data_IF_286893932325
#
_entry.id   IF_286893932325
#
_cell.length_a   1.000
_cell.length_b   1.000
_cell.length_c   1.000
_cell.angle_alpha   90.00
_cell.angle_beta   90.00
_cell.angle_gamma   90.00
#
_symmetry.space_group_name_H-M   'P 1'
#
loop_
_entity.id
_entity.type
_entity.pdbx_description
1 polymer ?
#
# COMPACT_ATOMS: atom_id res chain seq x y z
N UNK A 1 7.77 17.59 15.15
CA UNK A 1 8.37 16.65 15.19
C UNK A 1 7.84 14.86 14.63
N UNK A 2 8.15 14.35 14.33
CA UNK A 2 7.80 13.13 13.95
C UNK A 2 7.40 12.01 15.61
N UNK A 3 6.83 10.86 15.67
CA UNK A 3 6.29 10.47 16.57
C UNK A 3 6.12 9.36 16.12
N UNK A 4 6.66 8.32 17.26
CA UNK A 4 6.58 6.74 17.14
C UNK A 4 5.19 6.39 18.06
N UNK A 5 4.53 5.61 17.53
CA UNK A 5 3.40 5.03 18.41
C UNK A 5 3.03 3.46 18.34
N UNK A 6 2.73 3.14 19.46
CA UNK A 6 2.75 1.34 19.85
C UNK A 6 1.16 1.18 19.11
N UNK A 7 0.55 1.57 18.91
CA UNK A 7 -1.11 1.65 18.28
C UNK A 7 -1.04 2.64 17.16
N UNK A 8 -2.04 2.03 15.91
CA UNK A 8 -2.31 3.29 15.16
C UNK A 8 -3.29 4.62 15.94
N UNK A 9 -3.22 6.13 16.16
CA UNK A 9 -3.98 7.04 16.69
C UNK A 9 -5.04 7.04 15.70
N UNK A 10 -6.11 7.44 16.83
CA UNK A 10 -7.07 7.75 16.43
C UNK A 10 -7.41 8.36 15.26
N UNK A 11 -8.29 7.89 14.04
CA UNK A 11 -8.21 8.91 12.92
C UNK A 11 -9.16 10.00 13.03
N UNK A 12 -9.08 11.05 12.21
CA UNK A 12 -9.70 12.00 12.16
C UNK A 12 -10.69 11.50 11.12
N UNK A 13 -12.50 12.02 11.23
CA UNK A 13 -13.09 11.81 10.10
C UNK A 13 -12.68 11.53 8.86
N UNK A 14 -11.97 12.61 8.59
CA UNK A 14 -11.41 12.76 6.53
C UNK A 14 -9.94 12.24 7.01
N UNK A 15 -10.03 11.14 6.47
CA UNK A 15 -8.82 10.09 6.24
C UNK A 15 -8.60 9.27 5.20
N UNK A 16 -7.52 8.94 4.48
CA UNK A 16 -7.15 8.13 3.29
C UNK A 16 -6.43 7.72 3.57
N UNK A 17 -6.60 6.10 3.15
CA UNK A 17 -5.68 4.84 3.48
C UNK A 17 -5.21 4.41 2.00
N UNK A 18 -4.09 4.28 2.30
CA UNK A 18 -3.00 3.88 0.66
C UNK A 18 -3.23 2.27 0.62
N UNK A 19 -4.14 1.68 0.26
CA UNK A 19 -4.47 -0.10 0.22
C UNK A 19 -4.81 -0.29 -1.38
N UNK A 20 -4.47 -1.58 -1.48
CA UNK A 20 -5.56 -2.23 -2.53
C UNK A 20 -7.15 -2.06 -2.25
N UNK A 21 -7.97 -1.75 -3.57
CA UNK A 21 -8.95 -1.89 -3.51
C UNK A 21 -10.19 -3.13 -2.83
N UNK A 22 -11.01 -3.06 -2.23
CA UNK A 22 -11.15 -4.58 -1.55
C UNK A 22 -11.93 -5.21 -2.62
N UNK A 23 -12.66 -3.93 -3.58
CA UNK A 23 -13.64 -4.42 -4.61
C UNK A 23 -12.16 -5.26 -5.35
N UNK A 24 -11.43 -5.24 -5.76
CA UNK A 24 -10.25 -5.93 -6.40
C UNK A 24 -10.04 -6.90 -5.60
N UNK A 25 -9.69 -6.96 -4.67
CA UNK A 25 -9.36 -8.67 -3.70
C UNK A 25 -10.92 -9.34 -4.13
N UNK A 26 -12.08 -9.11 -4.01
CA UNK A 26 -13.47 -9.77 -4.19
C UNK A 26 -13.06 -10.18 -5.47
N UNK A 27 -12.96 -9.32 -6.11
CA UNK A 27 -12.91 -9.78 -7.81
C UNK A 27 -12.44 -11.16 -8.30
N UNK A 28 -10.79 -10.93 -7.79
CA UNK A 28 -10.28 -11.53 -8.14
C UNK A 28 -10.37 -13.22 -7.54
N UNK A 29 -11.10 -13.33 -6.30
CA UNK A 29 -11.50 -14.40 -5.82
C UNK A 29 -12.70 -14.95 -6.13
N UNK A 30 -13.49 -14.28 -6.45
CA UNK A 30 -14.61 -14.70 -7.26
C UNK A 30 -14.17 -15.29 -8.85
N UNK A 31 -13.37 -14.43 -9.42
CA UNK A 31 -13.03 -15.02 -11.03
C UNK A 31 -12.01 -16.35 -10.78
N UNK A 32 -11.29 -16.84 -9.47
CA UNK A 32 -11.17 -17.81 -9.37
C UNK A 32 -11.37 -19.09 -9.03
N UNK A 33 -12.77 -18.39 -7.92
CA UNK A 33 -13.90 -19.69 -7.79
C UNK A 33 -14.69 -19.91 -9.26
N UNK A 34 -14.55 -19.08 -9.91
CA UNK A 34 -15.37 -19.12 -11.51
C UNK A 34 -14.78 -20.26 -12.06
N UNK A 35 -13.58 -19.63 -12.34
CA UNK A 35 -12.44 -20.61 -13.24
C UNK A 35 -12.27 -22.06 -12.44
N UNK A 36 -12.21 -22.11 -11.06
CA UNK A 36 -12.28 -23.76 -10.90
C UNK A 36 -13.53 -24.72 -10.53
N UNK A 37 -14.68 -23.69 -11.01
CA UNK A 37 -15.84 -24.53 -11.24
C UNK A 37 -16.31 -24.80 -12.63
N UNK A 38 -15.99 -23.79 -13.56
CA UNK A 38 -15.76 -24.43 -14.71
C UNK A 38 -14.77 -25.69 -15.26
N UNK A 39 -13.59 -25.21 -14.82
CA UNK A 39 -12.72 -26.40 -14.72
C UNK A 39 -13.44 -27.65 -14.13
N UNK A 40 -13.70 -27.94 -13.06
CA UNK A 40 -14.32 -28.90 -12.49
C UNK A 40 -15.82 -29.53 -13.60
N UNK A 41 -16.60 -28.44 -14.20
CA UNK A 41 -17.54 -29.04 -15.43
C UNK A 41 -16.48 -29.46 -16.44
N UNK A 42 -16.03 -28.70 -17.03
CA UNK A 42 -15.34 -29.30 -17.93
C UNK A 42 -14.48 -30.69 -17.78
N UNK A 43 -13.93 -31.08 -16.58
CA UNK A 43 -13.50 -32.04 -16.22
C UNK A 43 -14.11 -33.14 -15.85
N UNK A 44 -14.92 -32.87 -15.54
CA UNK A 44 -16.28 -33.95 -15.28
C UNK A 44 -16.95 -34.27 -16.08
N UNK A 45 -17.27 -33.58 -17.24
CA UNK A 45 -17.87 -33.72 -18.91
C UNK A 45 -16.83 -34.49 -19.55
N UNK A 46 -16.21 -34.72 -19.41
CA UNK A 46 -14.32 -34.94 -20.59
C UNK A 46 -13.43 -35.83 -19.69
N UNK A 47 -13.76 -36.26 -18.78
CA UNK A 47 -12.61 -36.83 -17.79
C UNK A 47 -11.96 -37.99 -18.90
N UNK A 48 -13.34 -38.87 -19.22
CA UNK A 48 -12.61 -40.14 -19.78
C UNK A 48 -11.80 -40.34 -21.06
N UNK A 49 -12.46 -39.13 -21.88
CA UNK A 49 -12.01 -38.95 -23.26
C UNK A 49 -10.26 -37.98 -22.81
N UNK A 50 -9.58 -37.56 -21.59
CA UNK A 50 -8.64 -36.77 -21.37
C UNK A 50 -7.31 -37.75 -21.53
N UNK A 51 -6.45 -37.33 -22.16
CA UNK A 51 -5.12 -37.98 -21.74
C UNK A 51 -4.52 -37.58 -20.68
N UNK A 52 -3.38 -38.87 -20.03
CA UNK A 52 -3.44 -38.67 -18.68
C UNK A 52 -2.95 -37.13 -17.97
N UNK A 53 -1.78 -37.15 -18.75
CA UNK A 53 -1.14 -35.97 -18.14
C UNK A 53 -2.15 -34.40 -18.45
N UNK A 54 -3.21 -34.53 -19.06
CA UNK A 54 -4.11 -33.00 -18.90
C UNK A 54 -5.29 -33.24 -17.65
N UNK A 55 -5.30 -34.91 -17.38
CA UNK A 55 -6.64 -34.90 -15.88
C UNK A 55 -5.16 -34.34 -14.72
N UNK A 56 -3.89 -34.46 -14.63
CA UNK A 56 -3.58 -34.05 -13.79
C UNK A 56 -3.35 -32.54 -13.56
N UNK A 57 -2.77 -32.07 -14.35
CA UNK A 57 -3.11 -30.97 -14.89
C UNK A 57 -4.21 -29.82 -14.78
N UNK A 58 -5.41 -30.77 -15.14
CA UNK A 58 -6.63 -30.10 -14.43
C UNK A 58 -6.48 -30.28 -13.04
N UNK A 59 -6.53 -31.03 -12.03
CA UNK A 59 -6.50 -31.19 -11.07
C UNK A 59 -5.76 -30.82 -10.00
N UNK A 60 -4.32 -30.17 -10.77
CA UNK A 60 -3.40 -29.07 -10.33
C UNK A 60 -3.89 -27.91 -10.48
N UNK A 61 -4.71 -27.59 -11.58
CA UNK A 61 -5.40 -26.31 -11.78
C UNK A 61 -6.58 -25.97 -10.93
N UNK A 62 -7.55 -26.66 -10.57
CA UNK A 62 -8.83 -26.82 -9.53
C UNK A 62 -8.36 -26.99 -8.53
N UNK A 63 -7.14 -27.53 -7.80
CA UNK A 63 -6.51 -26.87 -6.53
C UNK A 63 -5.74 -25.40 -6.21
N UNK A 64 -5.15 -25.42 -7.02
CA UNK A 64 -4.61 -24.09 -7.23
C UNK A 64 -5.48 -23.22 -6.97
N UNK A 65 -6.64 -23.02 -8.28
CA UNK A 65 -7.80 -22.00 -8.09
C UNK A 65 -8.58 -22.13 -6.99
N UNK A 66 -9.19 -23.30 -6.17
CA UNK A 66 -9.87 -23.27 -4.97
C UNK A 66 -9.38 -22.77 -3.89
N UNK A 67 -7.36 -22.68 -3.60
CA UNK A 67 -6.68 -22.33 -3.12
C UNK A 67 -6.62 -20.95 -2.80
N UNK A 68 -6.40 -20.56 -4.19
CA UNK A 68 -6.43 -18.84 -4.60
C UNK A 68 -7.64 -18.34 -4.19
N UNK A 69 -8.78 -18.93 -3.73
CA UNK A 69 -10.37 -18.33 -3.80
C UNK A 69 -10.02 -17.92 -2.62
N UNK A 70 -10.14 -19.10 -1.50
CA UNK A 70 -10.37 -19.37 -0.43
C UNK A 70 -9.58 -18.66 0.42
N UNK A 71 -7.90 -19.10 0.11
CA UNK A 71 -6.82 -18.21 1.43
C UNK A 71 -6.53 -16.79 1.12
N UNK A 72 -7.36 -15.67 2.08
CA UNK A 72 -7.38 -14.34 2.08
C UNK A 72 -6.31 -14.07 2.50
N UNK A 73 -5.38 -14.74 2.36
CA UNK A 73 -3.43 -14.25 3.40
C UNK A 73 -2.48 -14.22 2.25
N UNK A 74 -2.81 -14.67 0.74
CA UNK A 74 -2.52 -14.14 -0.16
C UNK A 74 -2.83 -12.81 -0.79
N UNK A 75 -4.08 -12.55 -0.24
CA UNK A 75 -4.85 -11.10 -0.75
C UNK A 75 -4.28 -10.20 0.17
N UNK A 76 -3.84 -10.39 1.44
CA UNK A 76 -3.62 -9.29 2.51
C UNK A 76 -3.36 -7.85 1.27
N UNK A 77 -4.19 -7.07 2.21
CA UNK A 77 -4.08 -5.71 1.64
C UNK A 77 -3.48 -5.04 3.12
N UNK A 78 -1.45 -5.19 2.13
CA UNK A 78 -1.20 -4.09 3.45
C UNK A 78 -1.05 -3.11 2.70
N UNK A 79 -1.93 -2.21 4.38
CA UNK A 79 -2.10 -0.80 4.46
C UNK A 79 -0.41 0.07 4.23
N UNK A 80 0.10 0.69 3.24
CA UNK A 80 1.44 1.28 3.27
C UNK A 80 1.43 2.22 3.80
N UNK A 81 0.21 3.50 4.15
CA UNK A 81 0.29 4.60 4.58
C UNK A 81 -0.63 4.94 4.74
N UNK A 82 -1.38 5.73 6.32
CA UNK A 82 -2.96 6.53 6.36
C UNK A 82 -1.98 7.78 6.58
N UNK A 83 -3.85 8.62 5.71
CA UNK A 83 -3.01 10.10 5.77
C UNK A 83 -4.35 10.63 5.95
N UNK A 84 -4.32 11.78 7.56
CA UNK A 84 -5.56 12.42 7.74
C UNK A 84 -4.97 13.68 7.65
N UNK A 85 -5.96 14.66 8.62
CA UNK A 85 -5.35 16.29 8.33
C UNK A 85 -4.15 16.59 9.33
N UNK A 86 -3.64 15.66 10.01
CA UNK A 86 -2.11 16.04 10.89
C UNK A 86 -1.47 15.59 10.37
N UNK A 87 -1.34 14.32 9.40
CA UNK A 87 -0.26 14.13 8.60
C UNK A 87 -0.59 12.68 8.17
N UNK A 88 0.59 12.06 8.15
CA UNK A 88 1.01 10.66 7.31
C UNK A 88 0.91 9.85 8.43
N UNK A 89 0.85 8.53 8.64
CA UNK A 89 1.03 7.28 9.59
C UNK A 89 1.89 6.33 8.74
N UNK A 90 2.81 5.67 9.14
CA UNK A 90 3.25 4.70 8.45
C UNK A 90 3.43 3.24 9.24
N UNK A 91 3.22 2.30 8.98
CA UNK A 91 3.21 1.02 9.93
C UNK A 91 4.85 0.65 9.70
N UNK A 92 5.32 0.17 11.11
CA UNK A 92 6.88 -0.36 10.67
C UNK A 92 7.06 -1.50 10.01
N UNK A 93 8.24 -1.65 8.91
CA UNK A 93 8.07 -2.62 8.18
C UNK A 93 8.89 -4.14 8.76
N UNK A 94 7.55 -4.82 9.27
CA UNK A 94 7.47 -5.97 10.10
C UNK A 94 8.09 -7.14 9.01
N UNK A 95 8.41 -7.07 7.71
CA UNK A 95 8.90 -8.05 7.21
C UNK A 95 10.31 -9.54 7.54
N UNK A 96 10.80 -8.54 8.52
CA UNK A 96 12.28 -9.01 8.86
C UNK A 96 11.80 -9.69 10.32
N UNK A 97 10.91 -9.10 11.06
CA UNK A 97 10.38 -9.96 12.48
C UNK A 97 9.77 -10.65 13.00
N UNK A 98 9.09 -11.39 11.72
CA UNK A 98 8.90 -12.92 11.95
C UNK A 98 9.91 -13.66 12.25
N UNK A 99 11.37 -13.84 11.87
CA UNK A 99 12.10 -14.03 11.98
C UNK A 99 13.31 -14.37 13.57
N UNK A 100 13.39 -13.65 14.20
CA UNK A 100 13.68 -14.15 15.42
C UNK A 100 12.73 -13.56 16.61
N UNK A 101 11.61 -14.26 17.46
CA UNK A 101 11.52 -13.80 18.23
C UNK A 101 11.16 -12.80 19.40
N UNK A 102 10.71 -12.07 18.66
CA UNK A 102 10.02 -10.89 19.48
C UNK A 102 8.92 -10.33 18.82
N UNK A 103 8.25 -10.38 20.12
CA UNK A 103 6.98 -9.76 19.88
C UNK A 103 6.99 -8.47 18.55
N UNK A 104 6.67 -8.45 17.38
CA UNK A 104 6.40 -7.33 16.69
C UNK A 104 5.83 -6.87 17.22
N UNK A 105 6.12 -5.56 17.88
CA UNK A 105 5.20 -4.60 18.09
C UNK A 105 5.18 -3.48 16.91
N UNK A 106 3.71 -3.97 16.28
CA UNK A 106 3.09 -2.77 15.43
C UNK A 106 3.34 -1.57 15.48
N UNK A 107 4.35 -0.72 15.27
CA UNK A 107 5.00 0.41 15.83
C UNK A 107 4.23 1.36 14.31
N UNK A 108 3.57 2.50 14.42
CA UNK A 108 3.28 3.38 13.37
C UNK A 108 4.33 4.75 13.54
N UNK A 109 4.80 5.13 12.62
CA UNK A 109 5.33 6.31 12.34
C UNK A 109 4.60 7.45 12.09
N UNK A 110 4.28 8.66 12.99
CA UNK A 110 3.70 9.71 12.30
C UNK A 110 4.45 10.70 11.87
N UNK A 111 3.97 11.05 10.71
CA UNK A 111 5.12 12.29 10.26
C UNK A 111 3.89 13.48 9.86
N UNK A 112 4.32 14.82 10.31
CA UNK A 112 3.13 15.92 10.44
C UNK A 112 3.68 16.70 8.89
N UNK A 113 2.10 16.91 8.45
CA UNK A 113 2.09 17.52 7.02
C UNK A 113 3.37 18.39 7.21
N UNK A 114 3.98 19.30 7.88
CA UNK A 114 5.16 20.00 7.75
C UNK A 114 6.59 19.51 7.01
N UNK A 115 6.37 18.21 7.62
CA UNK A 115 7.45 17.35 7.86
C UNK A 115 7.86 16.43 5.89
N UNK A 116 6.32 16.85 5.40
CA UNK A 116 6.02 16.37 3.91
C UNK A 116 6.33 17.25 3.15
N UNK A 117 6.70 16.97 2.01
CA UNK A 117 7.09 18.30 0.78
C UNK A 117 6.71 17.20 -0.68
N UNK A 118 6.91 18.02 -2.04
CA UNK A 118 6.83 17.76 -2.97
C UNK A 118 6.13 16.41 -3.17
N UNK A 119 4.48 16.63 -2.61
CA UNK A 119 3.81 15.67 -3.58
C UNK A 119 3.22 15.43 -4.63
N UNK A 120 3.47 14.23 -5.83
CA UNK A 120 3.73 14.49 -6.89
C UNK A 120 2.98 12.96 -7.62
N UNK A 121 3.09 12.85 -8.88
CA UNK A 121 2.98 11.67 -9.84
C UNK A 121 4.07 12.14 -10.45
N UNK A 122 5.11 10.42 -10.04
CA UNK A 122 6.45 10.22 -10.57
C UNK A 122 6.51 8.72 -11.23
N UNK A 123 7.47 8.57 -11.57
CA UNK A 123 8.20 7.00 -12.19
C UNK A 123 8.82 6.41 -11.22
N UNK A 124 8.62 5.13 -10.54
CA UNK A 124 9.56 4.47 -10.01
C UNK A 124 9.95 3.20 -11.04
N UNK A 125 11.23 3.12 -10.55
CA UNK A 125 11.70 1.88 -11.83
C UNK A 125 11.54 0.43 -10.72
N UNK A 126 10.46 0.21 -11.31
CA UNK A 126 10.20 -1.66 -10.60
C UNK A 126 10.94 -2.82 -11.54
N UNK A 127 10.93 -3.59 -10.94
CA UNK A 127 11.19 -4.93 -11.84
C UNK A 127 10.35 -5.44 -13.05
N UNK A 128 9.18 -4.60 -12.96
CA UNK A 128 8.53 -5.05 -14.53
C UNK A 128 8.86 -3.11 -15.30
N UNK A 129 9.52 -3.00 -14.69
CA UNK A 129 10.27 -1.51 -15.87
C UNK A 129 9.98 -0.34 -15.05
N UNK A 130 9.03 0.59 -15.98
CA UNK A 130 8.73 1.76 -15.53
C UNK A 130 6.68 2.06 -15.04
N UNK A 131 6.88 2.08 -13.32
CA UNK A 131 5.75 2.17 -13.19
C UNK A 131 5.16 3.71 -12.51
N UNK A 132 4.37 3.88 -12.64
CA UNK A 132 3.72 5.36 -12.08
C UNK A 132 3.18 4.91 -10.98
N UNK A 133 3.49 6.21 -10.05
CA UNK A 133 3.50 6.10 -8.53
C UNK A 133 3.24 7.58 -7.95
N UNK A 134 2.98 7.20 -6.69
CA UNK A 134 3.13 8.66 -5.67
C UNK A 134 4.17 8.79 -5.35
N UNK A 135 4.85 9.89 -5.39
CA UNK A 135 5.66 10.48 -4.83
C UNK A 135 5.55 11.63 -4.33
N UNK A 136 6.53 11.66 -2.75
CA UNK A 136 6.88 12.54 -2.19
C UNK A 136 8.24 12.22 -1.13
N UNK A 137 8.54 14.03 -0.80
CA UNK A 137 9.53 13.56 0.35
C UNK A 137 9.58 14.41 1.82
N UNK A 138 9.91 13.08 2.51
CA UNK A 138 9.75 13.30 3.91
C UNK A 138 10.99 13.62 4.54
N UNK A 139 10.80 14.22 5.37
CA UNK A 139 12.11 14.86 6.51
C UNK A 139 11.72 14.13 7.87
N UNK A 140 13.03 12.88 7.62
CA UNK A 140 13.03 11.93 8.55
C UNK A 140 14.59 12.15 9.06
N UNK A 141 14.54 11.18 9.74
CA UNK A 141 15.66 11.15 10.82
C UNK A 141 16.57 9.43 10.18
N UNK A 142 18.39 9.39 10.48
CA UNK A 142 18.55 7.97 9.36
C UNK A 142 17.88 7.17 10.10
N UNK A 143 17.64 6.94 11.97
CA UNK A 143 16.68 5.84 12.28
C UNK A 143 15.30 5.22 11.77
N UNK A 144 14.63 6.22 12.06
CA UNK A 144 13.24 6.30 10.91
C UNK A 144 13.32 5.77 9.65
N UNK A 145 14.16 6.33 8.93
CA UNK A 145 14.95 5.87 7.88
C UNK A 145 15.00 3.76 7.55
N UNK A 146 16.36 3.64 8.32
CA UNK A 146 15.78 2.42 8.53
C UNK A 146 14.90 1.57 9.51
N UNK A 147 14.14 1.67 10.06
CA UNK A 147 13.08 1.15 10.41
C UNK A 147 11.70 1.47 9.86
N UNK A 148 11.47 1.95 8.68
CA UNK A 148 10.50 2.51 8.08
C UNK A 148 10.23 2.34 6.79
N UNK A 149 11.43 3.06 6.00
CA UNK A 149 11.52 3.32 5.09
C UNK A 149 12.37 2.68 3.94
N UNK A 150 13.49 1.41 4.65
CA UNK A 150 14.44 0.66 4.40
C UNK A 150 13.92 -0.02 2.66
N UNK A 151 12.67 -0.65 2.40
CA UNK A 151 12.38 -1.09 1.39
C UNK A 151 11.32 -0.20 0.28
N UNK A 152 10.56 0.75 0.80
CA UNK A 152 10.29 1.64 -0.06
C UNK A 152 10.26 2.48 -1.38
N UNK A 153 10.24 1.65 -2.34
CA UNK A 153 10.87 2.64 -3.89
C UNK A 153 11.29 3.85 -3.83
N UNK A 154 11.91 4.57 -4.72
CA UNK A 154 12.69 5.95 -4.63
C UNK A 154 12.17 5.89 -6.25
N UNK A 155 11.38 7.37 -6.50
CA UNK A 155 11.05 7.83 -7.42
C UNK A 155 12.26 7.86 -8.57
N UNK A 156 12.21 7.69 -9.78
CA UNK A 156 13.50 7.76 -10.71
C UNK A 156 13.97 9.60 -11.17
N UNK A 157 12.77 10.15 -10.79
CA UNK A 157 13.08 11.81 -11.09
C UNK A 157 14.51 12.53 -10.56
N UNK A 158 14.68 11.45 -9.49
CA UNK A 158 15.67 12.13 -8.35
C UNK A 158 17.16 11.74 -8.52
N UNK A 159 17.64 12.43 -8.88
CA UNK A 159 19.13 12.60 -9.17
C UNK A 159 20.09 12.80 -8.20
N UNK A 160 19.93 13.90 -6.91
CA UNK A 160 20.34 13.67 -6.10
C UNK A 160 19.65 13.41 -4.69
N UNK A 161 20.16 12.83 -3.42
CA UNK A 161 19.50 12.53 -2.25
C UNK A 161 20.29 13.57 -1.38
N UNK A 162 19.56 14.52 -0.51
CA UNK A 162 19.62 15.35 0.63
C UNK A 162 20.18 13.98 1.78
N UNK A 163 20.72 14.74 2.85
CA UNK A 163 20.95 13.70 4.29
C UNK A 163 19.32 13.54 4.78
N UNK A 164 18.95 14.72 4.92
CA UNK A 164 17.77 14.70 5.77
C UNK A 164 16.49 14.49 4.82
N UNK A 165 16.60 14.04 3.64
CA UNK A 165 15.12 14.13 3.23
C UNK A 165 15.16 12.99 2.73
N UNK A 166 14.29 11.58 2.83
CA UNK A 166 13.81 10.79 2.51
C UNK A 166 12.71 10.69 0.90
N UNK A 167 12.98 10.80 -0.20
CA UNK A 167 11.97 10.07 -1.27
C UNK A 167 11.24 9.11 -1.28
N UNK A 168 10.61 8.96 -1.10
CA UNK A 168 9.41 7.60 -0.98
C UNK A 168 8.64 7.75 -2.09
N UNK A 169 8.26 6.65 -2.96
CA UNK A 169 7.36 6.19 -4.05
C UNK A 169 6.54 4.87 -3.77
N UNK A 170 5.18 5.04 -3.62
CA UNK A 170 4.04 4.40 -3.61
C UNK A 170 3.62 3.94 -5.12
N UNK A 171 4.19 2.83 -5.80
CA UNK A 171 3.94 2.44 -7.07
C UNK A 171 2.28 0.98 -6.88
N UNK A 172 1.69 1.16 -6.68
CA UNK A 172 0.99 0.10 -6.79
C UNK A 172 -0.50 0.37 -7.21
N UNK A 173 -0.68 -0.06 -8.63
CA UNK A 173 -1.90 0.53 -9.20
C UNK A 173 -2.75 -1.00 -9.21
N UNK A 174 -3.94 -0.92 -8.43
CA UNK A 174 -4.36 -0.06 -7.63
C UNK A 174 -4.45 0.34 -6.72
N UNK A 175 -4.08 1.57 -5.96
CA UNK A 175 -5.10 2.88 -5.82
C UNK A 175 -4.12 4.05 -7.15
N UNK A 176 -5.37 4.72 -7.66
CA UNK A 176 -4.62 5.39 -8.74
C UNK A 176 -3.75 6.39 -8.60
N UNK A 177 -2.37 6.06 -9.06
CA UNK A 177 -1.29 7.83 -8.40
C UNK A 177 -1.81 8.83 -8.44
N UNK A 178 -2.57 9.63 -9.66
CA UNK A 178 -2.98 10.65 -10.02
C UNK A 178 -4.22 10.94 -8.96
N UNK A 179 -5.37 10.27 -8.62
CA UNK A 179 -6.15 10.96 -7.16
C UNK A 179 -5.63 10.25 -6.15
N UNK A 180 -4.67 9.77 -5.65
CA UNK A 180 -3.92 9.45 -4.61
C UNK A 180 -2.94 11.04 -4.04
N UNK A 181 -2.48 11.27 -5.25
CA UNK A 181 -1.76 12.65 -5.00
C UNK A 181 -2.06 13.77 -4.55
N UNK A 182 -3.80 14.14 -5.58
CA UNK A 182 -4.99 14.48 -5.32
C UNK A 182 -5.41 14.82 -3.78
N UNK A 183 -5.62 13.80 -3.12
CA UNK A 183 -6.58 13.38 -1.68
C UNK A 183 -5.40 14.02 -0.66
N UNK A 184 -4.22 13.75 -0.88
CA UNK A 184 -2.90 14.03 -0.11
C UNK A 184 -2.41 16.06 0.01
N UNK A 185 -2.81 16.01 -1.47
CA UNK A 185 -2.41 17.58 -1.62
C UNK A 185 -3.90 18.18 -1.09
N UNK A 186 -4.86 18.08 -0.86
CA UNK A 186 -6.12 18.21 -0.65
C UNK A 186 -6.25 18.10 0.85
N UNK A 187 -5.92 16.94 1.81
CA UNK A 187 -5.49 16.72 3.40
C UNK A 187 -4.63 17.68 3.57
N UNK A 188 -3.25 18.34 2.77
CA UNK A 188 -2.46 18.96 3.62
C UNK A 188 -3.31 20.25 3.48
N UNK A 189 -3.46 20.72 2.56
CA UNK A 189 -4.00 22.34 2.52
C UNK A 189 -4.94 22.45 3.31
N UNK A 190 -5.79 21.56 3.95
CA UNK A 190 -6.78 21.66 4.79
C UNK A 190 -5.94 21.71 6.00
N UNK A 191 -5.29 21.08 6.25
CA UNK A 191 -4.16 21.22 7.52
C UNK A 191 -3.57 22.59 7.65
N UNK A 192 -2.85 22.97 6.50
CA UNK A 192 -2.59 24.55 6.57
C UNK A 192 -3.58 25.91 6.79
N UNK A 193 -4.19 25.45 6.10
CA UNK A 193 -5.88 26.34 6.68
C UNK A 193 -6.30 26.57 8.01
N UNK A 194 -6.57 25.44 8.58
CA UNK A 194 -6.62 25.16 10.30
C UNK A 194 -5.77 25.25 11.48
N UNK A 195 -4.18 25.95 10.78
CA UNK A 195 -3.14 26.68 11.47
C UNK A 195 -3.42 28.32 11.09
N UNK A 196 -4.27 28.68 10.57
CA UNK A 196 -4.56 30.54 10.33
C UNK A 196 -5.77 30.40 11.37
N UNK A 197 -5.56 30.47 12.60
CA UNK A 197 -6.49 31.35 13.12
C UNK A 197 -6.79 32.70 13.21
N UNK A 198 -7.59 33.23 11.84
CA UNK A 198 -7.47 34.43 11.62
C UNK A 198 -8.68 34.97 13.01
N UNK A 199 -7.32 36.24 13.80
CA UNK A 199 -7.64 37.60 13.44
C UNK A 199 -9.10 37.80 12.48
N UNK A 200 -9.98 37.74 13.37
CA UNK A 200 -10.96 38.52 12.81
C UNK A 200 -11.10 39.50 14.54
N UNK A 201 -9.91 40.85 14.18
CA UNK A 201 -10.26 41.98 14.81
C UNK A 201 -11.18 42.81 14.03
N UNK A 202 -11.92 43.52 14.40
CA UNK A 202 -12.84 44.91 14.29
C UNK A 202 -13.39 44.89 12.87
N UNK A 203 -15.13 44.95 12.68
CA UNK A 203 -15.93 45.90 12.76
C UNK A 203 -16.74 45.72 13.53
#
# INVERSE_FOLDING_TARGET
>A
MNQTHAELPALSDEHYIHCLPKWLEISLRTLFGVFAMVLLVISSLQWRDMPPGFRWLCGALIAAFIFFSLYSRIWRNNIKFIADQHGLFFPCNDYLVHTVGKNSMHSWLFVPWSNVSNIRVATQKDYDGQSKCVAFNLYISPKERSDYFIHVGIPSDIKQRALNVVPVSYGDYPPNPKKTAAKLIRLKKSADSKDCPGSVADV
#
